data_IF_396889964863
#
_entry.id   IF_396889964863
#
_cell.length_a   1.000
_cell.length_b   1.000
_cell.length_c   1.000
_cell.angle_alpha   90.00
_cell.angle_beta   90.00
_cell.angle_gamma   90.00
#
_symmetry.space_group_name_H-M   'P 1'
#
loop_
_entity.id
_entity.type
_entity.pdbx_description
1 polymer ?
#
# COMPACT_ATOMS: atom_id res chain seq x y z
N UNK A 1 12.31 27.97 28.60
CA UNK A 1 13.04 27.45 27.54
C UNK A 1 11.84 26.43 26.59
N UNK A 2 11.72 26.85 25.32
CA UNK A 2 10.75 26.17 24.73
C UNK A 2 11.21 25.41 23.78
N UNK A 3 11.77 23.75 23.74
CA UNK A 3 12.41 23.25 23.78
C UNK A 3 11.63 22.67 22.13
N UNK A 4 11.46 23.26 20.95
CA UNK A 4 10.36 22.29 19.65
C UNK A 4 11.39 21.51 19.48
N UNK A 5 10.17 19.80 19.60
CA UNK A 5 11.26 18.96 19.35
C UNK A 5 10.44 18.53 17.59
N UNK A 6 11.34 18.50 17.07
CA UNK A 6 11.32 17.91 15.23
C UNK A 6 9.76 17.45 15.21
N UNK A 7 8.91 17.51 14.23
CA UNK A 7 8.04 16.54 13.68
C UNK A 7 9.41 15.74 12.56
N UNK A 8 9.23 14.12 12.98
CA UNK A 8 9.91 13.30 11.92
C UNK A 8 9.17 13.48 11.28
N UNK A 9 8.98 13.95 10.32
CA UNK A 9 8.80 13.33 8.77
C UNK A 9 9.75 11.98 8.55
N UNK A 10 8.80 10.99 8.87
CA UNK A 10 9.35 9.26 8.28
C UNK A 10 8.91 9.46 6.76
N UNK A 11 10.05 10.24 6.05
CA UNK A 11 9.72 9.80 4.82
C UNK A 11 9.95 8.30 4.39
N UNK A 12 9.12 7.28 4.17
CA UNK A 12 9.40 6.05 3.56
C UNK A 12 10.19 6.06 2.59
N UNK A 13 11.48 5.92 2.24
CA UNK A 13 12.41 5.75 1.18
C UNK A 13 11.59 4.80 0.69
N UNK A 14 10.88 5.31 -0.68
CA UNK A 14 10.43 4.35 -1.84
C UNK A 14 11.36 3.47 -2.23
N UNK A 15 11.55 2.52 -1.53
CA UNK A 15 12.39 1.81 -2.18
C UNK A 15 11.73 1.01 -3.67
N UNK A 16 12.30 1.55 -5.13
CA UNK A 16 12.41 0.78 -6.08
C UNK A 16 13.01 1.44 -7.27
N UNK A 17 13.65 1.53 -8.27
CA UNK A 17 14.27 0.39 -8.69
C UNK A 17 13.36 -1.20 -8.61
N UNK A 18 12.66 -0.76 -10.03
CA UNK A 18 12.01 -1.85 -10.67
C UNK A 18 11.08 -1.01 -11.55
N UNK A 19 10.95 -2.03 -12.86
CA UNK A 19 10.35 -1.41 -14.19
C UNK A 19 8.86 -1.89 -13.92
N UNK A 20 7.91 -1.52 -12.85
CA UNK A 20 6.11 -1.10 -12.82
C UNK A 20 6.12 0.31 -12.92
N UNK A 21 4.88 0.31 -12.92
CA UNK A 21 4.59 1.95 -13.04
C UNK A 21 4.49 2.15 -11.59
N UNK A 22 4.83 3.22 -11.18
CA UNK A 22 5.14 4.08 -9.33
C UNK A 22 3.93 3.65 -8.66
N UNK A 23 2.91 3.86 -9.67
CA UNK A 23 1.27 3.52 -8.54
C UNK A 23 1.08 1.95 -8.53
N UNK A 24 1.72 1.08 -9.22
CA UNK A 24 1.14 -0.57 -9.24
C UNK A 24 2.45 -0.38 -7.71
N UNK A 25 3.68 0.25 -7.64
CA UNK A 25 4.75 0.09 -6.25
C UNK A 25 4.05 0.49 -5.23
N UNK A 26 2.97 1.44 -5.62
CA UNK A 26 2.27 2.35 -4.22
C UNK A 26 1.28 1.32 -3.64
N UNK A 27 0.42 0.48 -4.64
CA UNK A 27 -0.04 -0.25 -4.33
C UNK A 27 0.02 -1.45 -3.71
N UNK A 28 1.14 -2.20 -4.01
CA UNK A 28 2.03 -3.02 -3.71
C UNK A 28 2.36 -2.54 -2.05
N UNK A 29 3.02 -1.00 -1.67
CA UNK A 29 3.48 -0.81 -0.43
C UNK A 29 2.38 -0.50 0.86
N UNK A 30 0.98 -0.15 -0.19
CA UNK A 30 -0.39 -0.29 1.00
C UNK A 30 -0.46 -1.28 1.54
N UNK A 31 -0.66 -2.66 0.21
CA UNK A 31 -1.07 -3.99 0.99
C UNK A 31 0.05 -4.64 1.80
N UNK A 32 1.33 -4.42 1.87
CA UNK A 32 2.48 -4.80 2.98
C UNK A 32 2.00 -3.75 4.28
N UNK A 33 1.96 -2.71 3.83
CA UNK A 33 1.35 -1.67 5.70
C UNK A 33 0.12 -2.45 6.25
N UNK A 34 -0.63 -2.33 5.42
CA UNK A 34 -2.09 -3.34 5.91
C UNK A 34 -1.81 -4.78 6.41
N UNK A 35 -1.13 -5.68 5.59
CA UNK A 35 -0.65 -6.68 6.13
C UNK A 35 -0.36 -6.83 7.85
N UNK A 36 0.64 -5.93 7.63
CA UNK A 36 1.59 -5.81 8.90
C UNK A 36 0.35 -5.25 9.76
N UNK A 37 -0.10 -4.26 9.48
CA UNK A 37 -1.59 -3.87 11.12
C UNK A 37 -2.19 -4.96 11.32
N UNK A 38 -2.51 -5.58 10.38
CA UNK A 38 -3.39 -6.86 10.25
C UNK A 38 -2.82 -8.11 11.04
N UNK A 39 -1.18 -8.29 10.92
CA UNK A 39 -0.46 -9.19 11.99
C UNK A 39 -0.30 -9.07 13.31
N UNK A 40 -0.78 -7.11 13.46
CA UNK A 40 0.08 -7.16 14.66
C UNK A 40 -1.75 -6.60 15.48
N UNK A 41 -2.61 -6.68 14.41
CA UNK A 41 -3.67 -6.19 15.45
C UNK A 41 -4.59 -7.74 15.79
N UNK A 42 -3.94 -8.34 15.58
CA UNK A 42 -4.53 -9.92 15.59
C UNK A 42 -3.91 -10.62 15.63
N UNK A 43 -3.84 -11.72 16.57
CA UNK A 43 -3.08 -13.18 17.17
C UNK A 43 -3.57 -14.62 15.89
N UNK A 44 -2.48 -14.91 15.50
CA UNK A 44 -2.44 -15.09 14.04
C UNK A 44 -3.24 -16.38 13.54
N UNK A 45 -4.18 -16.85 14.87
CA UNK A 45 -5.29 -17.97 14.40
C UNK A 45 -7.06 -17.47 14.46
N UNK A 46 -6.93 -16.27 14.86
CA UNK A 46 -8.62 -15.38 14.65
C UNK A 46 -8.81 -15.05 13.38
N UNK A 47 -10.07 -15.10 12.96
CA UNK A 47 -11.13 -14.60 11.65
C UNK A 47 -10.63 -13.62 11.06
N UNK A 48 -10.21 -12.84 12.41
CA UNK A 48 -10.38 -11.20 12.21
C UNK A 48 -9.06 -11.09 11.39
N UNK A 49 -7.79 -11.83 11.34
CA UNK A 49 -6.86 -11.83 10.32
C UNK A 49 -7.34 -11.91 9.16
N UNK A 50 -7.89 -13.63 9.12
CA UNK A 50 -8.35 -13.39 7.78
C UNK A 50 -9.63 -12.78 6.91
N UNK A 51 -9.71 -12.31 7.68
CA UNK A 51 -10.87 -10.83 7.03
C UNK A 51 -10.23 -9.94 6.88
N UNK A 52 -9.02 -9.50 7.72
CA UNK A 52 -8.19 -8.17 7.82
C UNK A 52 -7.36 -8.42 5.72
N UNK A 53 -6.92 -9.38 5.91
CA UNK A 53 -6.19 -10.04 5.22
C UNK A 53 -6.51 -9.99 3.48
N UNK A 54 -8.05 -10.50 3.43
CA UNK A 54 -8.74 -10.65 2.53
C UNK A 54 -9.13 -9.27 2.24
N UNK A 55 -9.32 -8.16 3.10
CA UNK A 55 -9.71 -6.81 2.81
C UNK A 55 -8.50 -6.15 2.43
N UNK A 56 -6.93 -6.40 3.14
CA UNK A 56 -5.83 -6.18 2.19
C UNK A 56 -5.60 -6.43 1.03
N UNK A 57 -5.68 -7.61 0.50
CA UNK A 57 -5.84 -8.24 -0.89
C UNK A 57 -6.87 -7.47 -2.06
N UNK A 58 -8.28 -7.29 -1.37
CA UNK A 58 -9.11 -7.00 -2.05
C UNK A 58 -8.78 -5.15 -2.48
N UNK A 59 -8.17 -4.51 -1.28
CA UNK A 59 -7.35 -3.12 -1.74
C UNK A 59 -6.63 -3.06 -2.57
N UNK A 60 -5.59 -4.23 -2.49
CA UNK A 60 -4.54 -4.35 -3.83
C UNK A 60 -5.03 -4.41 -5.02
N UNK A 61 -5.59 -5.50 -5.61
CA UNK A 61 -6.95 -5.69 -6.28
C UNK A 61 -6.98 -4.99 -6.96
N UNK A 62 -8.02 -3.74 -5.78
CA UNK A 62 -8.90 -2.65 -6.95
C UNK A 62 -7.94 -1.65 -7.02
N UNK A 63 -6.46 -1.66 -6.44
CA UNK A 63 -5.47 -0.39 -6.65
C UNK A 63 -4.91 -0.67 -7.96
N UNK A 64 -4.74 -2.18 -8.24
CA UNK A 64 -4.19 -2.56 -9.79
C UNK A 64 -5.19 -1.90 -10.65
N UNK A 65 -6.34 -2.56 -10.54
CA UNK A 65 -7.12 -2.54 -11.38
C UNK A 65 -7.25 -0.87 -11.97
N UNK A 66 -7.53 -0.26 -10.95
CA UNK A 66 -7.56 1.94 -11.52
C UNK A 66 -6.14 2.05 -12.27
N UNK A 67 -4.95 1.31 -11.59
CA UNK A 67 -3.59 1.43 -12.45
C UNK A 67 -3.55 1.27 -14.03
N UNK A 68 -4.12 -0.13 -13.92
CA UNK A 68 -4.36 -0.50 -14.96
C UNK A 68 -5.51 -0.12 -16.19
N UNK A 69 -6.51 0.62 -15.65
CA UNK A 69 -7.61 1.05 -16.04
C UNK A 69 -6.91 3.31 -16.48
N UNK A 70 -6.61 3.07 -15.66
CA UNK A 70 -5.51 4.93 -15.81
C UNK A 70 -4.44 4.48 -16.66
N UNK A 71 -3.73 3.14 -17.22
CA UNK A 71 -2.76 2.91 -17.89
C UNK A 71 -3.56 2.58 -19.19
N UNK A 72 -4.51 1.90 -19.48
CA UNK A 72 -5.12 1.93 -20.70
C UNK A 72 -5.93 2.99 -21.43
N UNK A 73 -6.30 4.00 -20.20
CA UNK A 73 -6.89 5.83 -20.92
C UNK A 73 -5.85 5.84 -21.58
N UNK A 74 -4.40 6.19 -20.74
CA UNK A 74 -3.36 6.92 -21.08
C UNK A 74 -2.86 6.91 -22.33
N UNK A 75 -2.65 5.05 -22.49
CA UNK A 75 -2.83 4.57 -24.33
C UNK A 75 -3.79 4.81 -25.38
N UNK A 76 -4.64 4.70 -25.01
CA UNK A 76 -5.98 4.74 -25.44
C UNK A 76 -5.83 6.41 -26.47
N UNK A 77 -4.79 7.22 -25.94
CA UNK A 77 -5.28 8.82 -26.15
C UNK A 77 -3.67 9.27 -26.98
N UNK A 78 -3.15 8.41 -27.31
CA UNK A 78 -1.74 8.42 -28.36
C UNK A 78 -2.31 7.82 -29.91
#
# INVERSE_FOLDING_TARGET
MRFALPLVLVTLVACSNQQNSPELTQCAQQNFQCEQNCSLSSTEQTMTRQICSGECIERYNTCKAQVEELTKIRTAQY
#
